data_IF_100838874029
#
_entry.id   IF_100838874029
#
_cell.length_a   1.000
_cell.length_b   1.000
_cell.length_c   1.000
_cell.angle_alpha   90.00
_cell.angle_beta   90.00
_cell.angle_gamma   90.00
#
_symmetry.space_group_name_H-M   'P 1'
#
loop_
_entity.id
_entity.type
_entity.pdbx_description
1 polymer ?
#
# COMPACT_ATOMS: atom_id res chain seq x y z
N UNK A 1 4.41 -7.37 17.95
CA UNK A 1 3.78 -8.44 17.28
C UNK A 1 2.63 -7.41 16.48
N UNK A 2 2.85 -7.19 15.47
CA UNK A 2 1.30 -6.26 14.65
C UNK A 2 1.62 -6.82 13.44
N UNK A 3 0.91 -6.11 12.35
CA UNK A 3 0.80 -6.66 10.98
C UNK A 3 0.48 -4.96 10.51
N UNK A 4 1.25 -5.42 8.84
CA UNK A 4 1.66 -4.24 7.94
C UNK A 4 0.90 -4.58 6.65
N UNK A 5 0.94 -3.70 5.57
CA UNK A 5 0.39 -3.63 4.44
C UNK A 5 0.98 -3.66 3.35
N UNK A 6 1.88 -4.33 2.45
CA UNK A 6 2.63 -3.98 0.98
C UNK A 6 1.57 -3.90 -0.07
N UNK A 7 1.49 -2.42 -0.07
CA UNK A 7 0.85 -2.54 -1.48
C UNK A 7 0.84 -2.38 -2.96
N UNK A 8 0.72 -2.83 -3.71
CA UNK A 8 1.77 -3.01 -5.04
C UNK A 8 1.03 -2.48 -6.70
N UNK A 9 1.72 -2.34 -7.98
CA UNK A 9 1.18 -1.72 -8.85
C UNK A 9 1.18 -2.78 -9.99
N UNK A 10 0.23 -2.79 -11.23
CA UNK A 10 0.34 -3.32 -12.43
C UNK A 10 0.91 -3.12 -13.64
N UNK A 11 2.06 -4.17 -14.08
CA UNK A 11 2.69 -3.81 -14.79
C UNK A 11 1.81 -3.17 -16.13
N UNK A 12 2.11 -2.34 -17.46
CA UNK A 12 3.01 -2.02 -17.42
C UNK A 12 4.11 -0.94 -16.97
N UNK A 13 3.68 -0.35 -16.11
CA UNK A 13 4.36 0.73 -15.12
C UNK A 13 5.98 0.16 -14.75
N UNK A 14 6.02 -0.91 -14.63
CA UNK A 14 7.02 -2.14 -13.97
C UNK A 14 8.18 -2.33 -15.81
N UNK A 15 7.60 -2.42 -16.54
CA UNK A 15 7.89 -2.54 -18.07
C UNK A 15 8.92 -1.95 -18.50
N UNK A 16 8.62 -0.51 -18.56
CA UNK A 16 9.74 -0.16 -19.46
C UNK A 16 11.23 0.69 -17.88
N UNK A 17 11.31 0.00 -17.26
CA UNK A 17 12.66 0.19 -16.52
C UNK A 17 12.49 1.36 -15.60
N UNK A 18 11.37 2.02 -15.62
CA UNK A 18 11.60 3.75 -14.89
C UNK A 18 10.10 3.25 -13.25
N UNK A 19 11.47 2.76 -12.36
CA UNK A 19 11.40 2.59 -11.00
C UNK A 19 10.60 3.17 -10.38
N UNK A 20 9.63 4.12 -10.66
CA UNK A 20 9.20 5.42 -10.02
C UNK A 20 7.92 4.79 -9.00
N UNK A 21 6.96 3.62 -9.34
CA UNK A 21 5.68 3.67 -9.05
C UNK A 21 5.44 2.40 -8.44
N UNK A 22 6.63 1.01 -7.96
CA UNK A 22 6.01 0.19 -7.30
C UNK A 22 5.14 0.76 -5.85
N UNK A 23 4.47 0.62 -5.40
CA UNK A 23 4.11 0.81 -4.32
C UNK A 23 4.80 0.01 -3.17
N UNK A 24 5.17 0.27 -1.87
CA UNK A 24 5.28 -0.34 -0.72
C UNK A 24 4.64 -0.38 0.24
N UNK A 25 5.20 -0.74 1.90
CA UNK A 25 4.21 -0.17 3.01
C UNK A 25 3.59 0.99 3.04
N UNK A 26 2.62 0.50 3.55
CA UNK A 26 1.75 1.81 3.50
C UNK A 26 1.47 2.13 4.79
N UNK A 27 1.58 3.91 5.01
CA UNK A 27 1.86 4.46 6.29
C UNK A 27 0.45 5.31 6.93
N UNK A 28 -1.01 4.46 6.16
CA UNK A 28 -2.47 4.55 6.42
C UNK A 28 -2.83 5.84 6.01
N UNK A 29 -2.20 7.01 5.10
CA UNK A 29 -2.15 8.14 4.45
C UNK A 29 -2.66 7.84 3.35
N UNK A 30 -3.43 8.78 2.63
CA UNK A 30 -2.98 8.87 1.50
C UNK A 30 -3.60 10.36 0.84
N UNK A 31 -3.02 11.04 -0.26
CA UNK A 31 -3.88 12.15 -1.17
C UNK A 31 -4.69 12.40 -2.48
N UNK A 32 -4.90 13.15 -2.57
CA UNK A 32 -5.96 13.15 -3.85
C UNK A 32 -5.34 13.81 -5.11
N UNK A 33 -5.55 13.21 -6.05
CA UNK A 33 -4.90 14.49 -6.91
C UNK A 33 -5.66 13.98 -8.66
N UNK A 34 -6.11 14.85 -9.12
CA UNK A 34 -6.74 14.93 -10.39
C UNK A 34 -8.26 14.04 -10.33
N UNK A 35 -8.69 13.71 -9.22
CA UNK A 35 -9.94 12.98 -8.73
C UNK A 35 -9.27 11.71 -8.62
N UNK A 36 -8.36 11.33 -8.20
CA UNK A 36 -7.97 10.00 -7.49
C UNK A 36 -7.25 9.68 -6.66
N UNK A 37 -7.14 8.79 -5.86
CA UNK A 37 -6.94 8.67 -4.19
C UNK A 37 -5.01 8.09 -5.07
N UNK A 38 -4.05 8.59 -4.07
CA UNK A 38 -2.78 7.72 -3.78
C UNK A 38 -2.25 7.51 -2.51
N UNK A 39 -1.72 6.13 -2.17
CA UNK A 39 -1.67 5.73 -1.36
C UNK A 39 -0.24 6.77 -0.67
N UNK A 40 0.42 7.08 0.68
CA UNK A 40 1.59 7.42 0.51
C UNK A 40 2.27 5.97 1.28
N UNK A 41 3.67 5.51 0.70
CA UNK A 41 3.77 4.25 0.92
C UNK A 41 5.38 4.81 1.04
N UNK A 42 6.06 3.72 1.56
CA UNK A 42 7.75 3.74 1.33
C UNK A 42 7.99 2.47 1.05
N UNK A 43 9.60 2.10 0.76
CA UNK A 43 9.97 0.85 -0.01
C UNK A 43 10.29 0.12 1.84
N UNK A 44 10.87 0.72 2.93
CA UNK A 44 11.05 -0.26 4.21
C UNK A 44 10.01 0.34 5.26
N UNK A 45 9.59 -0.76 6.16
CA UNK A 45 9.07 -0.27 7.50
C UNK A 45 10.06 0.46 8.08
N UNK A 46 9.07 1.51 8.51
CA UNK A 46 9.49 2.62 9.35
C UNK A 46 8.62 2.88 10.36
N UNK A 47 8.97 3.99 10.71
CA UNK A 47 8.50 4.59 12.32
C UNK A 47 6.76 5.27 11.34
N UNK A 48 6.84 5.45 10.43
CA UNK A 48 5.70 6.31 9.66
C UNK A 48 4.63 4.73 8.91
N UNK A 49 5.19 3.78 8.90
CA UNK A 49 4.37 2.40 8.46
C UNK A 49 3.28 2.11 9.41
N UNK A 50 1.73 2.01 8.72
CA UNK A 50 0.30 1.70 9.29
C UNK A 50 0.92 0.31 10.07
N UNK A 51 1.46 0.01 11.57
CA UNK A 51 0.94 -1.24 12.11
C UNK A 51 -0.43 -1.37 12.65
N UNK A 52 -0.92 -2.44 12.33
CA UNK A 52 -2.63 -3.36 12.93
C UNK A 52 -1.83 -4.29 14.29
N UNK A 53 -2.80 -4.09 14.83
CA UNK A 53 -2.81 -4.81 16.28
C UNK A 53 -3.43 -6.34 15.88
N UNK A 54 -4.08 -6.09 15.42
CA UNK A 54 -4.48 -7.61 14.07
C UNK A 54 -4.83 -7.83 13.16
N UNK A 55 -4.96 -9.36 12.77
CA UNK A 55 -4.80 -9.75 11.05
C UNK A 55 -5.70 -9.27 10.50
N UNK A 56 -6.66 -9.27 11.16
CA UNK A 56 -8.18 -9.19 10.92
C UNK A 56 -8.36 -7.53 10.53
N UNK A 57 -7.40 -6.60 11.25
CA UNK A 57 -7.99 -5.10 10.80
C UNK A 57 -7.10 -5.01 9.75
N UNK A 58 -5.94 -5.50 9.75
CA UNK A 58 -5.19 -5.11 8.59
C UNK A 58 -5.42 -5.67 6.94
N UNK A 59 -6.29 -6.65 7.11
CA UNK A 59 -6.83 -7.34 5.84
C UNK A 59 -7.79 -6.60 5.57
N UNK A 60 -8.96 -6.44 6.95
CA UNK A 60 -10.37 -4.93 6.69
C UNK A 60 -9.42 -3.70 6.00
N UNK A 61 -8.47 -3.25 6.37
CA UNK A 61 -7.80 -2.41 5.73
C UNK A 61 -7.15 -2.39 4.68
N UNK A 62 -6.67 -3.42 4.15
CA UNK A 62 -5.93 -3.55 2.65
C UNK A 62 -6.78 -3.86 1.33
N UNK A 63 -8.79 -4.51 1.68
CA UNK A 63 -9.01 -4.83 1.02
C UNK A 63 -10.13 -3.55 0.72
N UNK A 64 -9.98 -2.15 1.88
CA UNK A 64 -10.35 -1.24 1.64
C UNK A 64 -9.39 -0.28 0.66
N UNK A 65 -8.16 -0.40 1.04
CA UNK A 65 -6.99 0.34 0.20
C UNK A 65 -6.92 -0.36 -1.42
N UNK A 66 -7.06 -1.29 -1.45
CA UNK A 66 -7.64 -2.00 -3.29
C UNK A 66 -8.44 -1.26 -3.44
N UNK A 67 -9.88 -0.96 -2.71
CA UNK A 67 -10.98 -0.18 -3.44
C UNK A 67 -10.67 0.53 -3.65
N UNK A 68 -9.99 1.54 -3.04
CA UNK A 68 -9.73 2.82 -2.91
C UNK A 68 -8.71 3.56 -4.19
N UNK A 69 -7.58 2.63 -4.01
CA UNK A 69 -6.36 2.93 -5.29
C UNK A 69 -6.75 2.55 -6.13
N UNK A 70 -7.03 3.20 -7.24
CA UNK A 70 -7.05 2.99 -8.60
C UNK A 70 -5.93 2.32 -9.43
N UNK A 71 -4.78 2.19 -8.89
CA UNK A 71 -3.67 2.06 -8.98
C UNK A 71 -2.64 0.87 -8.14
N UNK A 72 -3.65 0.04 -7.13
CA UNK A 72 -2.96 -0.74 -6.78
C UNK A 72 -3.93 -2.09 -7.04
N UNK A 73 -2.35 -2.66 -7.71
CA UNK A 73 -3.00 -4.09 -8.37
C UNK A 73 -2.97 -5.47 -7.17
N UNK A 74 -2.03 -5.08 -6.26
CA UNK A 74 -2.66 -6.26 -4.99
C UNK A 74 -2.38 -5.70 -3.63
N UNK A 75 -2.87 -6.01 -2.82
CA UNK A 75 -1.93 -6.06 -1.51
C UNK A 75 -1.66 -7.09 -0.61
N UNK A 76 -0.80 -7.09 0.02
CA UNK A 76 -0.14 -8.24 1.28
C UNK A 76 -0.58 -8.00 2.67
N UNK A 77 -0.79 -8.92 3.60
CA UNK A 77 -0.44 -8.32 4.79
C UNK A 77 0.54 -9.36 5.68
N UNK A 78 1.46 -8.61 5.78
CA UNK A 78 2.84 -9.19 6.74
C UNK A 78 3.02 -8.93 8.35
N UNK A 79 3.49 -9.64 8.83
CA UNK A 79 3.70 -9.93 10.63
C UNK A 79 5.10 -9.19 10.96
N UNK A 80 4.91 -8.84 11.93
CA UNK A 80 6.10 -7.93 12.28
C UNK A 80 6.29 -7.76 13.83
#
# INVERSE_FOLDING_TARGET
MGYVIYLNTEPPYSRTGRVGNAYGYWTGKSYAFQGEFYPVCDNKINSQTKVYKSKKRATTAAEKAYMKFGYVASCEVEEV
#
